data_IF_899512772579
#
_entry.id   IF_899512772579
#
_cell.length_a   1.000
_cell.length_b   1.000
_cell.length_c   1.000
_cell.angle_alpha   90.00
_cell.angle_beta   90.00
_cell.angle_gamma   90.00
#
_symmetry.space_group_name_H-M   'P 1'
#
loop_
_entity.id
_entity.type
_entity.pdbx_description
1 polymer ?
#
# COMPACT_ATOMS: atom_id res chain seq x y z
N UNK A 1 13.69 9.06 19.39
CA UNK A 1 13.04 10.39 19.19
C UNK A 1 13.56 10.79 17.53
N UNK A 2 12.56 10.50 16.31
CA UNK A 2 12.75 10.71 15.01
C UNK A 2 13.20 12.29 14.62
N UNK A 3 14.40 12.65 14.39
CA UNK A 3 15.08 13.74 14.04
C UNK A 3 14.04 14.86 13.38
N UNK A 4 13.36 14.66 13.38
CA UNK A 4 12.20 16.01 12.26
C UNK A 4 12.51 17.43 11.73
N UNK A 5 13.87 17.51 11.82
CA UNK A 5 14.59 18.69 11.49
C UNK A 5 14.93 18.95 10.03
N UNK A 6 14.93 18.26 9.14
CA UNK A 6 14.83 17.80 7.67
C UNK A 6 13.65 17.41 7.26
N UNK A 7 12.94 17.70 6.84
CA UNK A 7 11.51 17.28 5.71
C UNK A 7 12.19 16.94 4.22
N UNK A 8 13.17 17.87 3.85
CA UNK A 8 13.82 17.00 2.33
C UNK A 8 14.70 16.49 2.68
N UNK A 9 15.31 16.01 3.45
CA UNK A 9 16.25 14.95 3.54
C UNK A 9 15.36 13.37 3.44
N UNK A 10 14.29 14.01 4.35
CA UNK A 10 13.41 12.45 4.60
C UNK A 10 12.71 12.22 3.16
N UNK A 11 12.32 13.43 2.58
CA UNK A 11 11.64 13.15 1.43
C UNK A 11 12.40 12.40 0.32
N UNK A 12 13.69 12.96 -0.01
CA UNK A 12 14.43 12.09 -1.05
C UNK A 12 15.16 10.50 -0.28
N UNK A 13 15.09 10.66 0.93
CA UNK A 13 15.55 8.87 1.32
C UNK A 13 14.20 8.05 1.16
N UNK A 14 12.94 8.45 1.15
CA UNK A 14 11.90 7.79 1.38
C UNK A 14 11.48 7.34 -0.77
N UNK A 15 11.50 8.17 -1.54
CA UNK A 15 11.74 8.38 -3.18
C UNK A 15 12.85 7.47 -3.42
N UNK A 16 14.17 7.43 -2.89
CA UNK A 16 14.93 6.37 -2.94
C UNK A 16 14.25 5.34 -3.25
N UNK A 17 13.58 4.72 -1.83
CA UNK A 17 13.19 3.54 -1.75
C UNK A 17 11.71 3.07 -2.26
N UNK A 18 10.98 3.96 -2.78
CA UNK A 18 9.73 3.68 -3.18
C UNK A 18 9.67 4.44 -4.30
N UNK A 19 10.54 5.19 -5.01
CA UNK A 19 10.18 5.75 -6.29
C UNK A 19 9.26 7.14 -6.23
N UNK A 20 9.27 7.37 -7.16
CA UNK A 20 7.77 8.32 -7.47
C UNK A 20 6.45 7.47 -8.31
N UNK A 21 6.59 6.20 -8.32
CA UNK A 21 5.28 5.73 -9.20
C UNK A 21 4.97 4.96 -8.18
N UNK A 22 3.90 4.43 -8.39
CA UNK A 22 3.16 3.13 -7.68
C UNK A 22 3.19 1.26 -8.62
N UNK A 23 3.65 0.60 -8.43
CA UNK A 23 2.96 -0.58 -9.23
C UNK A 23 2.14 -1.27 -8.78
N UNK A 24 1.09 -1.70 -9.91
CA UNK A 24 -0.12 -2.18 -9.20
C UNK A 24 -0.14 -3.55 -10.60
N UNK A 25 -0.52 -4.37 -9.98
CA UNK A 25 -0.73 -6.08 -10.92
C UNK A 25 -2.61 -6.40 -10.96
N UNK A 26 -2.54 -6.64 -11.91
CA UNK A 26 -3.74 -7.14 -12.78
C UNK A 26 -3.98 -8.48 -12.22
N UNK A 27 -4.63 -9.64 -11.20
CA UNK A 27 -4.64 -10.60 -11.59
C UNK A 27 -5.91 -10.89 -12.46
N UNK A 28 -6.11 -11.72 -13.37
CA UNK A 28 -7.38 -12.34 -13.84
C UNK A 28 -7.37 -13.78 -12.84
N UNK A 29 -8.35 -13.40 -12.26
CA UNK A 29 -9.15 -14.47 -11.62
C UNK A 29 -10.10 -15.25 -12.09
N UNK A 30 -10.76 -16.38 -11.80
CA UNK A 30 -12.02 -17.09 -12.49
C UNK A 30 -12.57 -16.61 -11.38
N UNK A 31 -14.46 -16.06 -11.67
CA UNK A 31 -14.84 -15.69 -10.58
C UNK A 31 -16.41 -16.56 -10.70
N UNK A 32 -16.90 -17.29 -10.43
CA UNK A 32 -18.66 -17.74 -10.30
C UNK A 32 -19.18 -17.23 -10.15
N UNK A 33 -18.92 -15.68 -10.96
CA UNK A 33 -20.49 -14.62 -10.59
C UNK A 33 -21.32 -14.74 -11.86
N UNK A 34 -22.33 -14.74 -11.60
CA UNK A 34 -23.26 -14.58 -12.98
C UNK A 34 -22.93 -12.91 -13.30
N UNK A 35 -23.58 -12.86 -14.45
CA UNK A 35 -23.76 -11.52 -15.50
C UNK A 35 -24.23 -10.52 -14.69
N UNK A 36 -25.76 -11.40 -14.52
CA UNK A 36 -26.66 -10.71 -13.67
C UNK A 36 -26.29 -10.36 -12.56
N UNK A 37 -25.64 -10.17 -11.65
CA UNK A 37 -25.33 -9.80 -10.65
C UNK A 37 -23.73 -9.10 -10.75
N UNK A 38 -23.05 -9.28 -11.55
CA UNK A 38 -21.59 -8.84 -11.56
C UNK A 38 -22.21 -7.36 -11.07
N UNK A 39 -22.64 -6.19 -11.26
CA UNK A 39 -22.22 -5.16 -11.31
C UNK A 39 -23.02 -4.64 -9.94
N UNK A 40 -24.00 -5.56 -9.07
CA UNK A 40 -24.62 -5.64 -7.58
C UNK A 40 -23.28 -5.78 -6.97
N UNK A 41 -22.51 -6.99 -7.05
CA UNK A 41 -21.42 -7.41 -6.13
C UNK A 41 -20.52 -6.34 -6.48
N UNK A 42 -19.93 -6.44 -7.40
CA UNK A 42 -18.91 -4.73 -7.83
C UNK A 42 -19.30 -3.83 -7.00
N UNK A 43 -20.35 -2.95 -6.75
CA UNK A 43 -20.76 -2.15 -6.07
C UNK A 43 -20.81 -2.24 -4.37
N UNK A 44 -21.38 -3.67 -4.20
CA UNK A 44 -21.76 -3.69 -2.92
C UNK A 44 -20.00 -3.96 -2.17
N UNK A 45 -18.99 -4.58 -3.14
CA UNK A 45 -17.54 -4.48 -2.68
C UNK A 45 -16.92 -3.25 -2.47
N UNK A 46 -16.98 -2.29 -3.35
CA UNK A 46 -16.37 -1.00 -3.30
C UNK A 46 -16.88 -0.41 -2.40
N UNK A 47 -18.22 -0.56 -2.11
CA UNK A 47 -19.24 0.29 -0.76
C UNK A 47 -18.80 -0.30 0.46
N UNK A 48 -17.93 -1.55 0.71
CA UNK A 48 -17.97 -2.17 1.69
C UNK A 48 -16.56 -1.69 2.20
N UNK A 49 -15.48 -1.52 0.92
CA UNK A 49 -14.02 -1.36 1.08
C UNK A 49 -14.27 0.50 1.83
N UNK A 50 -15.18 1.03 0.95
CA UNK A 50 -14.92 2.69 1.22
C UNK A 50 -15.66 2.91 2.72
N UNK A 51 -16.82 1.99 2.82
CA UNK A 51 -17.11 1.81 4.33
C UNK A 51 -16.01 2.19 5.34
N UNK A 52 -15.14 0.44 4.95
CA UNK A 52 -14.65 0.50 5.73
C UNK A 52 -13.04 1.29 6.49
N UNK A 53 -12.61 1.64 4.86
CA UNK A 53 -11.07 2.22 4.37
C UNK A 53 -11.43 3.65 4.70
N UNK A 54 -12.32 4.65 4.11
CA UNK A 54 -12.88 5.83 3.89
C UNK A 54 -12.28 6.35 5.59
N UNK A 55 -12.61 6.01 6.62
CA UNK A 55 -12.79 6.64 7.88
C UNK A 55 -11.01 6.55 8.27
N UNK A 56 -10.93 5.91 7.66
CA UNK A 56 -9.13 5.88 8.48
C UNK A 56 -8.41 6.84 7.02
N UNK A 57 -8.60 6.80 6.11
CA UNK A 57 -7.81 7.20 5.38
C UNK A 57 -8.04 8.81 5.32
N UNK A 58 -9.31 9.22 5.07
CA UNK A 58 -9.72 10.69 5.69
C UNK A 58 -9.21 11.48 6.55
N UNK A 59 -8.25 10.45 7.50
CA UNK A 59 -7.87 11.38 8.48
C UNK A 59 -7.08 12.29 8.27
N UNK A 60 -6.93 13.92 8.54
CA UNK A 60 -6.47 15.16 8.33
C UNK A 60 -4.41 14.44 8.49
N UNK A 61 -4.72 13.74 9.78
CA UNK A 61 -3.30 12.96 9.74
C UNK A 61 -2.62 12.04 9.28
N UNK A 62 -3.92 11.31 8.49
CA UNK A 62 -3.21 10.03 7.81
C UNK A 62 -2.05 10.24 6.98
N UNK A 63 -1.59 11.07 6.13
CA UNK A 63 -0.59 11.58 5.19
C UNK A 63 0.59 11.22 5.96
N UNK A 64 1.05 12.08 7.23
CA UNK A 64 1.76 12.13 8.40
C UNK A 64 2.28 11.42 8.83
N UNK A 65 1.32 10.43 9.06
CA UNK A 65 1.30 8.95 10.01
C UNK A 65 1.73 7.67 9.12
N UNK A 66 1.48 7.80 7.63
CA UNK A 66 1.73 6.76 6.91
C UNK A 66 3.33 7.18 6.19
N UNK A 67 4.21 8.58 6.16
CA UNK A 67 5.04 8.64 5.80
C UNK A 67 6.00 8.33 6.97
N UNK A 68 5.63 8.34 8.20
CA UNK A 68 6.28 8.56 9.43
C UNK A 68 6.78 6.79 9.53
N UNK A 69 5.43 5.91 9.87
CA UNK A 69 5.14 4.75 9.49
C UNK A 69 6.38 4.35 8.36
N UNK A 70 6.51 4.95 7.31
CA UNK A 70 7.18 4.39 6.26
C UNK A 70 8.88 4.27 6.39
N UNK A 71 9.20 5.60 6.94
CA UNK A 71 10.25 6.07 7.41
C UNK A 71 11.17 5.11 8.34
N UNK A 72 10.25 4.81 9.54
CA UNK A 72 10.90 3.65 10.56
C UNK A 72 10.75 2.59 9.82
N UNK A 73 10.02 1.71 8.70
CA UNK A 73 10.12 1.00 8.00
C UNK A 73 11.58 0.56 7.34
N UNK A 74 11.76 2.02 6.52
CA UNK A 74 13.13 1.74 5.83
C UNK A 74 14.38 2.00 6.60
N UNK A 75 14.03 2.83 7.76
CA UNK A 75 15.29 2.50 8.73
C UNK A 75 15.56 1.45 9.60
N UNK A 76 14.50 0.79 9.46
CA UNK A 76 14.59 -0.37 10.42
C UNK A 76 15.83 -1.51 9.44
N UNK A 77 16.85 -1.88 10.29
CA UNK A 77 17.76 -2.99 9.86
C UNK A 77 17.36 -4.03 9.19
N UNK A 78 15.95 -4.86 9.81
CA UNK A 78 15.38 -5.97 9.21
C UNK A 78 14.63 -5.55 8.11
N UNK A 79 14.48 -4.67 7.45
CA UNK A 79 13.43 -3.69 6.59
C UNK A 79 13.97 -4.60 5.34
N UNK A 80 15.84 -5.03 5.02
CA UNK A 80 15.97 -5.19 4.05
C UNK A 80 15.34 -6.88 3.07
N UNK A 81 15.63 -7.73 4.56
CA UNK A 81 15.49 -9.01 4.43
C UNK A 81 13.77 -9.35 4.54
N UNK A 82 12.70 -8.79 4.62
CA UNK A 82 11.40 -8.16 4.69
C UNK A 82 10.84 -8.40 2.85
N UNK A 83 11.56 -7.71 2.43
CA UNK A 83 11.40 -7.40 1.09
C UNK A 83 11.83 -8.19 -0.03
N UNK A 84 12.54 -9.62 0.16
CA UNK A 84 13.25 -10.74 -0.22
C UNK A 84 12.44 -11.31 0.05
N UNK A 85 11.58 -11.93 1.32
CA UNK A 85 10.87 -12.77 1.58
C UNK A 85 9.22 -12.79 0.64
N UNK A 86 8.95 -12.05 0.31
CA UNK A 86 7.72 -11.45 -0.94
C UNK A 86 7.61 -12.47 -2.20
N UNK A 87 9.24 -12.66 -2.34
CA UNK A 87 9.65 -13.32 -3.99
C UNK A 87 8.86 -14.98 -3.86
N UNK A 88 7.61 -15.17 -4.17
CA UNK A 88 7.10 -16.88 -4.20
C UNK A 88 7.61 -16.76 -5.50
N UNK A 89 8.51 -18.57 -5.15
CA UNK A 89 9.15 -18.59 -6.48
C UNK A 89 7.93 -19.91 -7.49
N UNK A 90 7.11 -19.58 -6.80
CA UNK A 90 5.95 -20.39 -7.40
C UNK A 90 5.40 -19.75 -8.40
N UNK A 91 5.51 -18.49 -8.72
CA UNK A 91 4.49 -17.65 -9.54
C UNK A 91 5.39 -16.47 -10.51
N UNK A 92 7.10 -17.06 -10.65
CA UNK A 92 8.08 -16.54 -11.45
C UNK A 92 8.24 -16.85 -12.60
N UNK A 93 7.36 -16.62 -13.81
CA UNK A 93 7.43 -16.26 -14.80
C UNK A 93 8.55 -16.36 -15.69
#
# INVERSE_FOLDING_TARGET
MINESEPEAVYEELLKEYGTKVRYEAHEERNFIGENDLDTIQKTLIDAYLKSALPYLSKPDFARRLVLKKLHEVRDPMHKFRKESTHNPLYST
#
